data_IF_043973800007
#
_entry.id   IF_043973800007
#
_cell.length_a   1.000
_cell.length_b   1.000
_cell.length_c   1.000
_cell.angle_alpha   90.00
_cell.angle_beta   90.00
_cell.angle_gamma   90.00
#
_symmetry.space_group_name_H-M   'P 1'
#
loop_
_entity.id
_entity.type
_entity.pdbx_description
1 polymer ?
#
# COMPACT_ATOMS: atom_id res chain seq x y z
N UNK A 1 -22.01 2.18 16.78
CA UNK A 1 -20.81 1.34 15.48
C UNK A 1 -21.50 2.43 14.53
N UNK A 2 -21.71 3.47 14.58
CA UNK A 2 -21.79 4.63 13.78
C UNK A 2 -20.26 5.58 13.64
N UNK A 3 -19.69 5.45 14.89
CA UNK A 3 -18.42 6.44 15.09
C UNK A 3 -17.28 5.68 13.91
N UNK A 4 -17.19 4.02 13.88
CA UNK A 4 -15.89 3.33 13.56
C UNK A 4 -15.95 3.76 11.85
N UNK A 5 -17.68 3.97 11.18
CA UNK A 5 -17.54 4.40 9.68
C UNK A 5 -16.92 5.82 9.49
N UNK A 6 -17.25 6.06 9.70
CA UNK A 6 -17.42 7.77 10.01
C UNK A 6 -15.78 8.23 9.86
N UNK A 7 -14.99 7.67 10.88
CA UNK A 7 -13.67 7.64 11.26
C UNK A 7 -12.56 7.45 10.03
N UNK A 8 -13.27 5.82 9.75
CA UNK A 8 -12.48 4.77 8.08
C UNK A 8 -12.96 5.63 7.07
N UNK A 9 -13.85 6.76 6.70
CA UNK A 9 -14.29 7.38 6.22
C UNK A 9 -13.00 8.52 5.46
N UNK A 10 -13.26 9.14 7.07
CA UNK A 10 -12.56 10.68 6.89
C UNK A 10 -10.90 10.21 6.42
N UNK A 11 -10.45 9.45 7.00
CA UNK A 11 -9.39 8.74 7.31
C UNK A 11 -8.90 8.90 5.29
N UNK A 12 -10.00 7.68 4.68
CA UNK A 12 -9.98 7.84 3.11
C UNK A 12 -9.79 9.33 2.73
N UNK A 13 -10.93 10.16 2.78
CA UNK A 13 -10.89 11.29 2.52
C UNK A 13 -9.12 12.22 2.54
N UNK A 14 -9.11 11.86 3.85
CA UNK A 14 -7.54 12.60 3.92
C UNK A 14 -5.89 11.84 3.04
N UNK A 15 -6.51 10.72 2.92
CA UNK A 15 -5.29 9.69 2.08
C UNK A 15 -5.74 10.12 0.51
N UNK A 16 -6.66 10.42 0.07
CA UNK A 16 -7.11 11.05 -1.59
C UNK A 16 -6.74 12.46 -1.23
N UNK A 17 -6.62 13.21 -0.54
CA UNK A 17 -6.14 14.97 -0.54
C UNK A 17 -5.28 15.60 -0.69
N UNK A 18 -4.19 14.08 -0.11
CA UNK A 18 -2.66 14.45 0.61
C UNK A 18 -1.99 13.57 -0.11
N UNK A 19 -1.44 13.19 -1.23
CA UNK A 19 -0.69 12.23 -1.39
C UNK A 19 0.94 12.09 -0.80
N UNK A 20 1.45 13.01 -0.16
CA UNK A 20 2.31 12.83 0.70
C UNK A 20 2.13 12.11 1.96
N UNK A 21 0.92 12.61 2.26
CA UNK A 21 0.53 11.61 3.41
C UNK A 21 0.39 10.24 3.43
N UNK A 22 -0.68 10.31 2.15
CA UNK A 22 -0.40 8.75 1.39
C UNK A 22 1.31 7.92 1.41
N UNK A 23 2.39 8.49 0.76
CA UNK A 23 3.36 8.39 0.97
C UNK A 23 3.88 7.97 1.88
N UNK A 24 4.07 8.71 3.08
CA UNK A 24 4.20 8.27 4.47
C UNK A 24 3.43 7.27 5.07
N UNK A 25 2.15 6.91 5.01
CA UNK A 25 1.49 5.61 5.31
C UNK A 25 1.96 4.59 4.74
N UNK A 26 2.03 5.02 3.76
CA UNK A 26 2.64 3.61 2.95
C UNK A 26 4.23 3.22 3.22
N UNK A 27 5.16 4.39 3.68
CA UNK A 27 5.95 3.94 4.11
C UNK A 27 6.10 3.00 5.23
N UNK A 28 5.41 3.69 6.29
CA UNK A 28 4.90 2.85 7.57
C UNK A 28 4.58 1.69 7.64
N UNK A 29 3.97 1.27 6.49
CA UNK A 29 3.48 -0.08 6.15
C UNK A 29 4.50 -1.06 5.69
N UNK A 30 5.22 -0.47 4.63
CA UNK A 30 6.46 -1.13 4.06
C UNK A 30 7.54 -1.88 5.10
N UNK A 31 8.05 -0.40 5.85
CA UNK A 31 9.47 -0.91 6.66
C UNK A 31 9.03 -2.24 8.01
N UNK A 32 7.54 -1.70 8.35
CA UNK A 32 7.69 -3.38 9.16
C UNK A 32 7.42 -4.51 8.61
N UNK A 33 7.29 -4.57 7.19
CA UNK A 33 6.64 -5.92 6.09
C UNK A 33 8.48 -5.97 6.21
N UNK A 34 9.51 -5.33 5.71
CA UNK A 34 10.66 -5.44 5.44
C UNK A 34 11.48 -5.98 6.51
N UNK A 35 11.32 -5.54 7.63
CA UNK A 35 11.87 -6.11 8.48
C UNK A 35 11.27 -6.87 9.41
N UNK A 36 10.21 -7.44 9.40
CA UNK A 36 9.70 -8.57 9.68
C UNK A 36 9.88 -10.02 9.31
N UNK A 37 9.65 -9.35 7.61
CA UNK A 37 9.13 -11.00 6.94
C UNK A 37 10.94 -11.32 6.46
N UNK A 38 12.15 -10.51 6.20
CA UNK A 38 13.35 -10.34 5.42
C UNK A 38 12.83 -10.62 4.06
N UNK A 39 11.73 -10.03 3.54
CA UNK A 39 11.70 -9.98 1.90
C UNK A 39 12.32 -8.93 1.72
N UNK A 40 12.36 -8.47 -0.17
CA UNK A 40 13.33 -7.80 0.03
C UNK A 40 12.48 -6.05 -0.20
N UNK A 41 13.44 -4.80 -0.76
CA UNK A 41 12.35 -3.37 -0.54
C UNK A 41 11.43 -3.42 -1.47
N UNK A 42 11.95 -3.82 -2.62
CA UNK A 42 10.59 -3.67 -3.95
C UNK A 42 9.42 -4.70 -3.25
N UNK A 43 9.45 -5.87 -2.70
CA UNK A 43 8.23 -6.94 -1.88
C UNK A 43 7.85 -6.26 -1.06
N UNK A 44 7.94 -5.27 -0.07
CA UNK A 44 7.84 -4.46 0.67
C UNK A 44 6.96 -3.44 0.29
N UNK A 45 7.76 -2.45 -0.77
CA UNK A 45 6.78 -1.71 -1.11
C UNK A 45 5.85 -1.66 -1.85
N UNK A 46 5.83 -2.69 -2.83
CA UNK A 46 4.74 -3.49 -3.33
C UNK A 46 3.55 -4.30 -2.04
N UNK A 47 3.81 -4.73 -1.56
CA UNK A 47 3.02 -5.35 -0.20
C UNK A 47 2.41 -4.08 0.61
N UNK A 48 3.22 -2.97 0.98
CA UNK A 48 2.20 -1.38 1.87
C UNK A 48 1.47 -0.63 0.38
N UNK A 49 1.82 -0.90 -0.67
CA UNK A 49 1.07 -0.43 -1.81
C UNK A 49 -0.65 -1.08 -2.03
N UNK A 50 0.04 -2.46 -1.89
CA UNK A 50 -1.35 -3.32 -2.02
C UNK A 50 -2.00 -3.06 -0.62
N UNK A 51 -1.99 -2.91 0.42
CA UNK A 51 -2.69 -2.60 1.48
C UNK A 51 -3.35 -1.22 1.57
N UNK A 52 -2.64 0.00 1.07
CA UNK A 52 -3.56 1.16 0.85
C UNK A 52 -4.41 1.11 -0.09
N UNK A 53 -4.58 0.18 -1.49
CA UNK A 53 -5.22 0.23 -2.15
C UNK A 53 -6.48 -0.57 -1.94
N UNK A 54 -6.18 -1.70 -1.19
CA UNK A 54 -7.21 -2.82 -0.98
C UNK A 54 -8.11 -1.69 0.27
N UNK A 55 -7.55 -1.42 1.30
CA UNK A 55 -8.18 -0.57 2.62
C UNK A 55 -8.85 0.43 1.80
N UNK A 56 -8.30 1.37 1.31
CA UNK A 56 -7.78 3.01 1.04
C UNK A 56 -8.78 3.59 -0.35
N UNK A 57 -8.70 2.92 -1.44
CA UNK A 57 -8.92 2.58 -2.78
C UNK A 57 -7.57 3.79 -3.07
N UNK A 58 -6.41 3.80 -2.78
CA UNK A 58 -5.21 4.87 -2.98
C UNK A 58 -4.12 4.18 -3.58
N UNK A 59 -3.46 4.41 -4.92
CA UNK A 59 -3.24 4.12 -5.73
C UNK A 59 -1.59 4.74 -5.65
N UNK A 60 -1.06 4.62 -4.72
CA UNK A 60 0.65 5.10 -4.09
C UNK A 60 2.02 4.96 -5.27
N UNK A 61 1.70 3.81 -6.29
CA UNK A 61 2.60 3.71 -7.00
C UNK A 61 2.51 4.79 -7.96
N UNK A 62 1.51 5.51 -7.95
CA UNK A 62 1.70 6.69 -8.56
C UNK A 62 2.49 8.29 -8.02
N UNK A 63 2.76 8.02 -6.94
CA UNK A 63 3.52 8.97 -6.60
C UNK A 63 5.27 9.30 -7.07
N UNK A 64 5.29 10.67 -7.24
CA UNK A 64 6.51 10.96 -7.95
C UNK A 64 8.08 10.38 -7.33
N UNK A 65 7.87 9.87 -6.06
CA UNK A 65 8.67 9.29 -4.86
C UNK A 65 8.66 8.04 -4.51
N UNK A 66 7.63 7.18 -5.10
CA UNK A 66 7.74 5.57 -4.99
C UNK A 66 8.66 5.22 -6.51
N UNK A 67 9.36 4.38 -5.63
CA UNK A 67 11.07 4.17 -6.23
C UNK A 67 11.23 3.01 -6.65
N UNK A 68 9.92 2.40 -7.43
CA UNK A 68 9.88 1.22 -8.25
C UNK A 68 8.90 1.89 -9.81
N UNK A 69 9.42 1.27 -10.89
CA UNK A 69 8.51 1.66 -12.03
C UNK A 69 7.44 1.64 -11.68
N UNK A 70 6.49 2.45 -11.98
CA UNK A 70 4.72 1.65 -11.77
C UNK A 70 4.60 0.54 -12.49
N UNK A 71 4.50 -0.69 -11.77
CA UNK A 71 3.81 -1.68 -12.38
C UNK A 71 2.41 -1.26 -12.86
N UNK A 72 1.83 -1.78 -13.57
CA UNK A 72 0.42 -1.95 -14.43
C UNK A 72 -0.32 -2.03 -13.11
N UNK A 73 -1.00 -0.69 -12.75
CA UNK A 73 -1.78 -0.65 -11.61
C UNK A 73 -2.61 -1.98 -11.36
N UNK A 74 -2.60 -2.48 -12.19
CA UNK A 74 -3.77 -4.15 -12.84
C UNK A 74 -3.13 -5.24 -12.41
N UNK A 75 -2.01 -4.73 -11.94
CA UNK A 75 -1.01 -6.59 -12.46
C UNK A 75 -0.34 -6.05 -11.03
N UNK A 76 -1.09 -5.60 -9.93
CA UNK A 76 -0.37 -5.31 -8.34
C UNK A 76 -1.30 -7.12 -7.88
N UNK A 77 -0.39 -8.12 -7.72
CA UNK A 77 -1.15 -9.47 -7.52
C UNK A 77 -1.82 -9.00 -5.78
N UNK A 78 -3.14 -9.68 -6.04
CA UNK A 78 -3.68 -9.80 -4.71
C UNK A 78 -3.30 -10.74 -4.04
N UNK A 79 -3.82 -10.51 -2.73
CA UNK A 79 -3.09 -11.91 -1.64
C UNK A 79 -2.67 -13.21 -1.80
N UNK A 80 -3.60 -13.65 -3.10
CA UNK A 80 -3.49 -15.23 -3.62
C UNK A 80 -1.91 -14.79 -4.30
N UNK A 81 -2.22 -14.36 -5.27
CA UNK A 81 -1.18 -14.09 -6.61
C UNK A 81 0.01 -13.70 -5.90
N UNK A 82 0.17 -13.07 -4.73
CA UNK A 82 1.78 -12.71 -4.52
C UNK A 82 2.10 -13.84 -3.01
N UNK A 83 0.97 -14.53 -2.91
CA UNK A 83 1.88 -15.56 -2.53
C UNK A 83 2.40 -16.80 -2.92
N UNK A 84 1.75 -16.24 -4.54
CA UNK A 84 2.89 -17.46 -5.46
C UNK A 84 4.31 -16.95 -6.03
N UNK A 85 4.30 -15.56 -5.81
CA UNK A 85 5.60 -14.94 -6.44
C UNK A 85 6.64 -14.51 -5.30
N UNK A 86 6.25 -14.77 -3.96
CA UNK A 86 7.01 -14.91 -2.53
C UNK A 86 6.94 -16.05 -1.89
N UNK A 87 6.29 -17.39 -2.58
CA UNK A 87 6.46 -18.73 -1.84
C UNK A 87 6.61 -19.72 -3.26
N UNK A 88 6.69 -19.54 -4.36
CA UNK A 88 6.80 -20.46 -5.69
C UNK A 88 8.02 -20.52 -6.09
#
# INVERSE_FOLDING_TARGET
MTDKVHQFDAMKSLLHADPEYAQALHANIAMPLMDNLGITHEQANLGGAVVLRHLFDVDVTKHEHYPYPAHDSRSVPLCGDMAEALYG
#
